data_IF_597682327653
#
_entry.id   IF_597682327653
#
_cell.length_a   1.000
_cell.length_b   1.000
_cell.length_c   1.000
_cell.angle_alpha   90.00
_cell.angle_beta   90.00
_cell.angle_gamma   90.00
#
_symmetry.space_group_name_H-M   'P 1'
#
loop_
_entity.id
_entity.type
_entity.pdbx_description
1 polymer ?
#
# COMPACT_ATOMS: atom_id res chain seq x y z
N UNK A 1 9.79 25.95 -0.18
CA UNK A 1 8.52 25.35 -0.49
C UNK A 1 8.18 23.79 -1.32
N UNK A 2 7.71 22.64 -0.44
CA UNK A 2 7.69 21.65 -1.42
C UNK A 2 6.47 21.93 -2.35
N UNK A 3 6.20 21.57 -3.41
CA UNK A 3 4.55 21.91 -3.93
C UNK A 3 3.97 21.18 -3.42
N UNK A 4 2.66 21.66 -3.29
CA UNK A 4 1.44 21.09 -2.77
C UNK A 4 1.09 19.45 -3.62
N UNK A 5 1.18 19.55 -4.98
CA UNK A 5 1.24 18.05 -5.51
C UNK A 5 2.73 17.23 -4.96
N UNK A 6 3.63 17.27 -4.31
CA UNK A 6 4.24 16.58 -3.58
C UNK A 6 3.85 15.75 -2.26
N UNK A 7 2.77 16.97 -1.71
CA UNK A 7 2.47 16.52 -0.39
C UNK A 7 1.25 15.92 -0.65
N UNK A 8 0.28 15.59 -1.60
CA UNK A 8 -0.38 15.01 -2.06
C UNK A 8 -0.18 13.29 -2.58
N UNK A 9 0.93 13.22 -3.38
CA UNK A 9 1.44 11.97 -3.57
C UNK A 9 2.18 11.27 -2.11
N UNK A 10 2.86 12.02 -1.11
CA UNK A 10 3.91 11.74 -0.33
C UNK A 10 2.49 11.10 0.49
N UNK A 11 1.46 11.87 0.86
CA UNK A 11 0.13 11.54 1.73
C UNK A 11 -0.35 9.97 0.83
N UNK A 12 -0.46 9.70 -0.50
CA UNK A 12 -0.99 8.95 -0.94
C UNK A 12 0.05 7.47 -0.97
N UNK A 13 1.58 7.59 -0.66
CA UNK A 13 2.57 6.68 -0.92
C UNK A 13 2.16 5.83 0.54
N UNK A 14 2.06 6.64 1.20
CA UNK A 14 1.88 6.51 2.92
C UNK A 14 0.68 5.42 3.07
N UNK A 15 -0.35 5.89 2.50
CA UNK A 15 -1.42 5.52 3.04
C UNK A 15 -1.46 4.07 1.97
N UNK A 16 -1.21 4.06 0.77
CA UNK A 16 -0.99 2.54 0.28
C UNK A 16 0.17 1.89 1.17
N UNK A 17 1.38 2.49 1.50
CA UNK A 17 2.18 1.48 2.73
C UNK A 17 1.38 1.17 3.73
N UNK A 18 0.58 1.86 5.03
CA UNK A 18 -0.65 1.68 5.82
C UNK A 18 -1.54 0.41 5.27
N UNK A 19 -1.66 0.17 3.78
CA UNK A 19 -2.62 -0.36 3.49
C UNK A 19 -2.10 -1.79 3.22
N UNK A 20 -0.92 -2.12 2.64
CA UNK A 20 -0.20 -3.27 2.51
C UNK A 20 0.04 -3.52 3.83
N UNK A 21 0.50 -3.02 5.36
CA UNK A 21 0.81 -3.56 5.95
C UNK A 21 -0.22 -4.10 6.82
N UNK A 22 -1.63 -3.71 6.67
CA UNK A 22 -2.75 -4.32 7.17
C UNK A 22 -2.96 -5.67 6.41
N UNK A 23 -3.43 -5.29 4.82
CA UNK A 23 -3.10 -6.67 4.10
C UNK A 23 -2.28 -7.95 4.72
N UNK A 24 -0.84 -7.65 4.95
CA UNK A 24 0.03 -8.66 5.46
C UNK A 24 -0.51 -8.80 6.79
N UNK A 25 -0.94 -8.06 7.58
CA UNK A 25 -1.40 -8.59 9.11
C UNK A 25 -2.62 -9.84 8.88
N UNK A 26 -3.42 -9.33 8.10
CA UNK A 26 -4.48 -9.92 7.54
C UNK A 26 -4.81 -11.30 7.19
N UNK A 27 -3.67 -11.49 6.43
CA UNK A 27 -3.04 -12.59 5.32
C UNK A 27 -2.60 -13.53 6.14
N UNK A 28 -1.20 -12.63 6.72
CA UNK A 28 -0.44 -13.77 7.49
C UNK A 28 0.13 -13.79 8.70
N UNK A 29 -0.84 -12.66 9.35
CA UNK A 29 -0.85 -12.57 11.12
C UNK A 29 0.81 -11.90 11.27
N UNK A 30 1.48 -11.23 10.01
CA UNK A 30 2.56 -10.31 10.55
C UNK A 30 2.95 -9.29 9.47
N UNK A 31 3.66 -8.68 9.24
CA UNK A 31 4.27 -7.31 8.25
C UNK A 31 4.89 -8.41 7.64
N UNK A 32 5.12 -8.75 6.35
CA UNK A 32 6.22 -9.54 5.53
C UNK A 32 7.46 -8.57 5.06
N UNK A 33 8.76 -8.94 5.74
CA UNK A 33 10.02 -8.53 5.39
C UNK A 33 10.62 -8.18 3.93
N UNK A 34 11.04 -7.73 3.61
CA UNK A 34 11.42 -7.98 1.83
C UNK A 34 11.40 -8.55 1.05
N UNK A 35 12.34 -10.14 1.71
CA UNK A 35 12.54 -11.53 1.60
C UNK A 35 11.14 -12.37 1.32
N UNK A 36 10.66 -12.19 2.25
CA UNK A 36 8.99 -12.90 2.50
C UNK A 36 8.46 -11.94 1.41
N UNK A 37 8.33 -11.13 1.00
CA UNK A 37 7.51 -9.96 -0.63
C UNK A 37 8.31 -10.81 -1.64
N UNK A 38 9.54 -10.95 -1.57
CA UNK A 38 9.92 -11.48 -2.99
C UNK A 38 9.76 -12.86 -3.15
N UNK A 39 9.44 -13.32 -2.16
CA UNK A 39 9.29 -14.89 -2.33
C UNK A 39 8.00 -15.05 -3.02
N UNK A 40 7.05 -14.37 -2.64
CA UNK A 40 6.17 -14.70 -3.49
C UNK A 40 5.79 -14.50 -4.75
N UNK A 41 4.56 -15.24 -5.54
CA UNK A 41 4.77 -14.92 -6.97
C UNK A 41 4.11 -13.79 -7.03
N UNK A 42 5.11 -13.23 -8.91
CA UNK A 42 4.34 -11.79 -9.00
C UNK A 42 2.95 -11.51 -9.06
N UNK A 43 2.00 -12.36 -9.45
CA UNK A 43 0.45 -12.01 -9.43
C UNK A 43 0.19 -11.94 -7.88
N UNK A 44 0.65 -12.66 -6.65
CA UNK A 44 0.17 -12.10 -6.10
C UNK A 44 0.78 -11.04 -5.31
N UNK A 45 1.96 -10.59 -5.58
CA UNK A 45 2.03 -8.92 -5.17
C UNK A 45 1.51 -7.66 -6.03
N UNK A 46 1.18 -8.23 -6.72
CA UNK A 46 0.45 -7.21 -8.05
C UNK A 46 -0.80 -7.08 -7.53
N UNK A 47 -1.52 -8.24 -7.03
CA UNK A 47 -2.87 -8.26 -6.44
C UNK A 47 -2.84 -7.17 -4.89
N UNK A 48 -1.98 -8.01 -4.05
CA UNK A 48 -2.01 -7.20 -2.64
C UNK A 48 -1.46 -5.57 -2.96
N UNK A 49 -0.88 -5.05 -3.73
CA UNK A 49 -0.25 -3.72 -4.24
C UNK A 49 -1.72 -2.88 -4.64
N UNK A 50 -2.57 -3.45 -6.04
CA UNK A 50 -3.50 -3.11 -6.35
C UNK A 50 -4.67 -2.85 -5.49
N UNK A 51 -4.60 -3.72 -4.34
CA UNK A 51 -5.50 -3.74 -3.45
C UNK A 51 -5.63 -2.49 -2.58
N UNK A 52 -4.25 -2.70 -1.84
CA UNK A 52 -4.01 -1.41 -1.18
C UNK A 52 -4.18 -0.08 -1.57
N UNK A 53 -3.60 0.15 -3.50
CA UNK A 53 -3.99 1.23 -4.09
C UNK A 53 -5.36 1.59 -4.03
N UNK A 54 -6.33 0.93 -4.27
CA UNK A 54 -7.73 0.79 -4.69
C UNK A 54 -8.37 1.24 -2.82
N UNK A 55 -7.51 0.95 -1.93
CA UNK A 55 -8.11 1.34 -0.52
C UNK A 55 -7.88 2.90 -0.67
N UNK A 56 -6.60 2.80 -0.68
CA UNK A 56 -5.83 4.22 -0.55
C UNK A 56 -6.73 5.32 -1.61
N UNK A 57 -6.94 5.30 -2.60
CA UNK A 57 -7.81 5.97 -3.45
C UNK A 57 -9.92 5.99 -2.59
N UNK A 58 -9.85 5.04 -2.42
CA UNK A 58 -11.37 5.06 -1.97
C UNK A 58 -11.41 6.38 -0.68
N UNK A 59 -10.31 6.53 0.34
CA UNK A 59 -10.19 7.00 1.09
C UNK A 59 -10.04 8.62 0.82
N UNK A 60 -8.86 8.42 -0.13
CA UNK A 60 -8.78 10.31 -0.72
C UNK A 60 -9.85 10.76 -1.92
N UNK A 61 -10.50 10.12 -2.41
CA UNK A 61 -11.55 10.75 -3.03
C UNK A 61 -13.11 10.97 -2.05
N UNK A 62 -13.01 11.19 -1.06
CA UNK A 62 -14.02 11.56 -0.29
C UNK A 62 -13.94 12.98 0.31
N UNK A 63 -13.29 13.78 -0.31
CA UNK A 63 -12.71 15.34 0.11
C UNK A 63 -12.79 15.94 -0.76
#
# INVERSE_FOLDING_TARGET
MTPPEMQGHARLAHLIDQNLKRIFLAKFGHVLTPDEWKALPIATRRAMDQQARQQANHIGGNA
#
